data_IF_892503537560
#
_entry.id   IF_892503537560
#
_cell.length_a   1.000
_cell.length_b   1.000
_cell.length_c   1.000
_cell.angle_alpha   90.00
_cell.angle_beta   90.00
_cell.angle_gamma   90.00
#
_symmetry.space_group_name_H-M   'P 1'
#
loop_
_entity.id
_entity.type
_entity.pdbx_description
1 polymer ?
#
# COMPACT_ATOMS: atom_id res chain seq x y z
N UNK A 1 15.11 -13.83 6.56
CA UNK A 1 15.29 -12.90 7.30
C UNK A 1 14.57 -11.84 6.78
N UNK A 2 14.69 -10.66 7.53
CA UNK A 2 12.99 -9.73 7.86
C UNK A 2 13.36 -8.64 6.79
N UNK A 3 12.89 -7.95 6.16
CA UNK A 3 12.75 -6.65 6.03
C UNK A 3 11.38 -5.78 5.90
N UNK A 4 11.91 -4.57 5.63
CA UNK A 4 10.93 -3.27 5.98
C UNK A 4 10.08 -3.11 4.83
N UNK A 5 8.96 -3.15 4.48
CA UNK A 5 7.98 -3.00 3.26
C UNK A 5 7.39 -1.88 3.19
N UNK A 6 7.76 -0.77 2.56
CA UNK A 6 6.49 0.83 2.72
C UNK A 6 5.41 0.44 1.36
N UNK A 7 4.12 0.97 2.39
CA UNK A 7 2.89 0.39 2.12
C UNK A 7 2.19 2.18 1.95
N UNK A 8 2.51 2.78 0.74
CA UNK A 8 1.74 3.60 0.47
C UNK A 8 0.27 4.18 0.43
N UNK A 9 0.07 5.28 1.10
CA UNK A 9 -1.34 6.17 1.06
C UNK A 9 -1.83 6.95 0.00
N UNK A 10 -2.28 7.20 0.25
CA UNK A 10 -3.09 7.95 -1.12
C UNK A 10 -2.36 9.59 -0.86
N UNK A 11 -2.66 10.07 -0.11
CA UNK A 11 -2.00 11.66 0.00
C UNK A 11 -0.87 11.56 -0.37
N UNK A 12 0.02 10.83 0.60
CA UNK A 12 1.67 10.70 -0.41
C UNK A 12 2.03 10.42 -1.83
N UNK A 13 1.03 9.75 -2.47
CA UNK A 13 0.89 9.77 -4.15
C UNK A 13 0.36 11.27 -4.24
N UNK A 14 -0.35 11.71 -3.83
CA UNK A 14 -0.91 13.04 -4.49
C UNK A 14 0.34 14.03 -4.31
N UNK A 15 1.09 14.20 -3.23
CA UNK A 15 1.83 14.96 -3.09
C UNK A 15 3.15 14.72 -3.67
N UNK A 16 3.54 13.31 -4.37
CA UNK A 16 4.59 13.14 -4.80
C UNK A 16 4.30 13.00 -6.90
N UNK A 17 3.24 13.21 -6.80
CA UNK A 17 2.82 13.14 -8.41
C UNK A 17 2.58 14.70 -8.42
N UNK A 18 2.14 15.58 -7.19
CA UNK A 18 2.10 16.83 -7.78
C UNK A 18 3.11 17.66 -7.67
N UNK A 19 4.73 16.99 -7.32
CA UNK A 19 5.35 17.38 -6.52
C UNK A 19 5.50 18.87 -5.22
N UNK A 20 4.41 18.61 -4.86
CA UNK A 20 3.94 19.37 -3.74
C UNK A 20 4.31 19.92 -2.62
N UNK A 21 5.18 18.96 -2.20
CA UNK A 21 6.38 19.01 -1.05
C UNK A 21 7.71 18.52 -1.13
N UNK A 22 8.76 19.12 -0.70
CA UNK A 22 10.25 18.11 -1.10
C UNK A 22 10.22 17.14 -0.32
N UNK A 23 9.71 16.90 0.65
CA UNK A 23 10.22 15.49 1.59
C UNK A 23 9.14 14.53 0.23
N UNK A 24 8.21 14.87 -0.22
CA UNK A 24 7.02 13.52 -1.19
C UNK A 24 7.81 13.62 -2.10
N UNK A 25 8.88 14.27 -2.59
CA UNK A 25 9.90 14.67 -4.33
C UNK A 25 10.93 14.03 -3.34
N UNK A 26 11.22 13.61 -2.24
CA UNK A 26 12.97 12.79 -1.66
C UNK A 26 12.01 11.52 -1.62
N UNK A 27 11.20 11.44 -1.45
CA UNK A 27 10.69 9.82 -1.20
C UNK A 27 10.32 9.08 -2.39
N UNK A 28 10.23 10.23 -3.37
CA UNK A 28 9.45 9.47 -4.67
C UNK A 28 11.08 8.78 -5.54
N UNK A 29 11.72 9.65 -5.54
CA UNK A 29 13.13 10.08 -5.81
C UNK A 29 13.90 8.54 -5.15
N UNK A 30 13.92 8.55 -3.90
CA UNK A 30 14.26 6.95 -3.25
C UNK A 30 13.74 5.59 -3.92
N UNK A 31 12.20 5.64 -4.20
CA UNK A 31 11.57 4.74 -4.58
C UNK A 31 12.30 4.53 -6.15
N UNK A 32 12.64 5.61 -7.08
CA UNK A 32 13.26 5.34 -8.45
C UNK A 32 14.62 4.72 -8.18
N UNK A 33 15.43 5.11 -7.08
CA UNK A 33 16.15 4.85 -7.08
C UNK A 33 16.45 3.27 -6.87
N UNK A 34 15.62 2.65 -6.28
CA UNK A 34 15.28 1.39 -5.46
C UNK A 34 16.18 1.49 -3.84
N UNK A 35 16.04 2.53 -3.21
CA UNK A 35 16.71 2.85 -2.00
C UNK A 35 15.23 2.24 -0.52
N UNK A 36 14.46 2.05 -1.30
CA UNK A 36 13.13 1.82 -0.59
C UNK A 36 12.39 1.58 -1.50
N UNK A 37 11.55 -0.17 -1.01
CA UNK A 37 10.93 -1.43 -1.27
C UNK A 37 9.04 -0.71 -1.25
N UNK A 38 8.92 -0.47 -2.18
CA UNK A 38 6.96 0.06 -1.94
C UNK A 38 6.21 -0.95 -2.14
N UNK A 39 4.78 -1.07 -1.61
CA UNK A 39 3.93 -1.85 -2.51
C UNK A 39 2.64 -0.92 -2.55
N UNK A 40 2.25 -0.33 -3.43
CA UNK A 40 1.38 0.06 -3.72
C UNK A 40 -0.37 -1.25 -3.88
N UNK A 41 -1.26 -0.77 -2.87
CA UNK A 41 -2.46 -1.66 -3.28
C UNK A 41 -3.23 -1.55 -4.00
N UNK A 42 -4.03 -2.32 -4.76
CA UNK A 42 -5.31 -1.75 -5.97
C UNK A 42 -5.95 -0.76 -5.45
N UNK A 43 -6.38 -0.57 -4.28
CA UNK A 43 -7.78 0.16 -3.78
C UNK A 43 -7.01 1.74 -3.67
N UNK A 44 -5.96 1.40 -3.46
CA UNK A 44 -5.16 2.82 -2.91
C UNK A 44 -4.43 3.55 -4.30
N UNK A 45 -4.01 2.66 -5.48
CA UNK A 45 -3.67 3.07 -6.96
C UNK A 45 -4.97 3.63 -7.22
N UNK A 46 -6.57 3.36 -7.64
CA UNK A 46 -7.69 2.70 -7.70
C UNK A 46 -7.99 5.05 -7.55
N UNK A 47 -8.00 5.02 -6.12
CA UNK A 47 -8.09 6.04 -5.23
C UNK A 47 -7.78 7.42 -5.57
N UNK A 48 -6.27 7.09 -5.69
CA UNK A 48 -5.53 8.22 -6.02
C UNK A 48 -5.54 8.71 -7.58
N UNK A 49 -5.93 7.78 -8.28
CA UNK A 49 -6.45 8.31 -9.88
C UNK A 49 -7.64 9.04 -9.68
N UNK A 50 -8.73 8.60 -8.95
CA UNK A 50 -10.16 9.17 -8.82
C UNK A 50 -9.90 10.75 -8.36
N UNK A 51 -9.19 10.65 -7.37
CA UNK A 51 -9.01 12.27 -6.23
C UNK A 51 -7.88 13.19 -7.39
N UNK A 52 -7.01 12.41 -8.18
CA UNK A 52 -6.66 13.53 -9.37
C UNK A 52 -7.42 14.11 -9.99
N UNK A 53 -8.33 13.12 -11.10
CA UNK A 53 -9.33 13.25 -11.61
C UNK A 53 -10.07 14.24 -11.67
N UNK A 54 -10.92 13.84 -10.05
CA UNK A 54 -11.57 14.68 -9.24
C UNK A 54 -10.98 16.42 -9.40
N UNK A 55 -9.62 16.19 -9.02
CA UNK A 55 -9.30 17.61 -8.45
C UNK A 55 -8.59 18.77 -9.49
N UNK A 56 -8.54 17.68 -10.83
CA UNK A 56 -7.15 18.15 -11.87
C UNK A 56 -8.25 18.07 -13.48
N UNK A 57 -9.32 17.08 -13.60
CA UNK A 57 -9.75 16.88 -14.78
C UNK A 57 -9.37 15.86 -15.50
N UNK A 58 -8.86 16.10 -16.77
CA UNK A 58 -8.55 14.93 -17.61
C UNK A 58 -6.70 15.58 -16.91
N UNK A 59 -6.51 16.52 -17.15
CA UNK A 59 -5.06 16.73 -16.64
C UNK A 59 -4.13 15.77 -15.51
N UNK A 60 -4.99 15.96 -14.33
CA UNK A 60 -5.13 15.03 -13.32
C UNK A 60 -5.39 13.89 -13.55
N UNK A 61 -5.94 13.17 -14.02
CA UNK A 61 -5.91 11.35 -14.76
C UNK A 61 -4.99 11.34 -15.24
N UNK A 62 -4.13 12.15 -16.29
CA UNK A 62 -2.91 12.15 -17.07
C UNK A 62 -1.80 11.50 -16.33
N UNK A 63 -1.91 12.81 -15.24
CA UNK A 63 -0.59 12.53 -14.02
C UNK A 63 -0.65 11.24 -13.65
N UNK A 64 -1.85 11.29 -12.90
CA UNK A 64 -1.80 10.10 -12.28
C UNK A 64 -1.63 8.83 -12.67
N UNK A 65 -1.87 8.69 -14.42
CA UNK A 65 -1.48 7.46 -14.99
C UNK A 65 0.11 7.62 -15.28
N UNK A 66 0.82 8.42 -15.59
CA UNK A 66 2.36 8.47 -15.60
C UNK A 66 2.96 7.87 -14.59
N UNK A 67 2.25 8.66 -13.67
CA UNK A 67 2.78 8.41 -12.25
C UNK A 67 3.15 6.68 -11.92
N UNK A 68 1.82 6.21 -12.18
CA UNK A 68 1.41 4.66 -11.70
C UNK A 68 2.65 3.75 -13.15
N UNK A 69 2.55 4.28 -14.22
CA UNK A 69 3.28 3.52 -14.95
C UNK A 69 4.72 4.27 -15.04
N UNK A 70 5.23 4.88 -14.65
CA UNK A 70 6.45 5.27 -13.58
C UNK A 70 6.84 4.50 -12.67
N UNK A 71 5.91 4.41 -11.83
CA UNK A 71 6.14 2.96 -10.83
C UNK A 71 6.23 1.54 -10.76
N UNK A 72 4.83 1.29 -12.39
CA UNK A 72 5.06 0.07 -12.40
C UNK A 72 6.32 -0.57 -13.21
N UNK A 73 7.09 0.64 -13.69
CA UNK A 73 7.86 0.10 -14.51
C UNK A 73 9.60 0.03 -13.35
N UNK A 74 9.36 0.44 -12.02
CA UNK A 74 10.53 0.70 -11.40
C UNK A 74 10.81 -0.66 -10.82
N UNK A 75 11.79 -1.18 -10.38
CA UNK A 75 11.95 -2.61 -9.67
C UNK A 75 11.35 -2.68 -8.52
N UNK A 76 11.48 -1.34 -7.35
CA UNK A 76 11.72 -1.68 -6.28
C UNK A 76 10.13 -1.55 -5.79
N UNK A 77 9.13 -0.95 -6.73
CA UNK A 77 7.87 -0.56 -6.76
C UNK A 77 6.82 -2.00 -6.88
N UNK A 78 6.69 -2.70 -5.95
CA UNK A 78 5.32 -3.22 -6.28
C UNK A 78 3.69 -2.98 -6.51
N UNK A 79 3.67 -2.35 -7.85
CA UNK A 79 2.38 -1.72 -7.76
C UNK A 79 1.62 -2.55 -8.92
N UNK A 80 -0.02 -1.91 -9.16
CA UNK A 80 -0.87 -2.62 -9.92
C UNK A 80 -0.43 -2.05 -11.04
N UNK A 81 -0.63 -2.87 -12.30
CA UNK A 81 -0.48 -2.66 -13.68
C UNK A 81 -1.29 -1.32 -13.82
N UNK A 82 -0.87 -0.43 -14.43
CA UNK A 82 -1.42 1.15 -15.19
C UNK A 82 -3.04 0.36 -15.39
N UNK A 83 -3.26 -0.16 -16.57
CA UNK A 83 -4.38 -0.52 -17.02
C UNK A 83 -5.36 -1.61 -16.77
N UNK A 84 -5.02 -2.37 -15.27
CA UNK A 84 -5.64 -2.74 -14.54
C UNK A 84 -5.61 -2.87 -12.97
N UNK A 85 -5.46 -1.66 -12.60
CA UNK A 85 -5.75 -1.61 -11.17
C UNK A 85 -7.25 -0.85 -10.22
N UNK A 86 -7.88 -0.56 -11.50
CA UNK A 86 -8.92 -0.20 -11.00
C UNK A 86 -10.06 -1.39 -9.97
N UNK A 87 -10.75 -0.64 -8.93
CA UNK A 87 -11.38 -1.40 -8.21
C UNK A 87 -12.47 -1.01 -7.74
N UNK A 88 -13.63 -0.85 -6.89
CA UNK A 88 -15.05 -0.74 -6.72
C UNK A 88 -14.59 -0.17 -5.37
N UNK A 89 -13.95 1.20 -5.33
CA UNK A 89 -13.89 1.77 -4.07
C UNK A 89 -14.51 2.06 -2.70
N UNK A 90 -15.73 2.33 -3.61
CA UNK A 90 -16.87 2.40 -2.40
C UNK A 90 -17.38 0.72 -1.88
N UNK A 91 -17.30 0.16 -2.63
CA UNK A 91 -17.76 -1.41 -1.87
C UNK A 91 -16.82 -1.87 -1.10
N UNK A 92 -15.30 -1.56 -1.19
CA UNK A 92 -14.00 -1.91 0.03
C UNK A 92 -14.41 -1.20 0.98
N UNK A 93 -14.58 0.29 1.02
CA UNK A 93 -15.01 0.83 2.02
C UNK A 93 -15.91 1.00 2.77
N UNK A 94 -17.23 0.56 2.26
CA UNK A 94 -18.30 -0.16 2.95
C UNK A 94 -18.74 -1.54 3.47
N UNK A 95 -17.45 -2.25 2.77
CA UNK A 95 -17.50 -3.70 3.50
C UNK A 95 -17.80 -3.76 4.64
N UNK A 96 -18.43 -5.06 4.96
CA UNK A 96 -19.02 -5.33 6.51
C UNK A 96 -17.66 -5.18 7.39
N UNK A 97 -16.52 -6.32 6.86
CA UNK A 97 -14.65 -6.21 7.51
C UNK A 97 -14.17 -5.03 7.42
N UNK A 98 -14.15 -4.41 6.73
CA UNK A 98 -13.71 -2.58 6.51
C UNK A 98 -13.88 -2.19 7.70
N UNK A 99 -15.21 -2.17 7.70
CA UNK A 99 -16.22 -0.78 8.94
C UNK A 99 -15.81 -1.83 10.53
N UNK A 100 -15.62 -2.97 10.42
CA UNK A 100 -15.34 -3.55 11.98
C UNK A 100 -14.19 -3.20 12.07
N UNK A 101 -13.35 -3.54 10.86
CA UNK A 101 -12.13 -3.14 11.60
C UNK A 101 -11.40 -1.77 11.78
N UNK A 102 -12.31 -0.61 11.01
CA UNK A 102 -12.55 0.48 11.92
C UNK A 102 -12.52 1.12 13.06
N UNK A 103 -13.75 0.08 13.70
CA UNK A 103 -14.14 0.42 14.71
C UNK A 103 -13.27 0.00 16.15
N UNK A 104 -12.36 -1.82 15.33
CA UNK A 104 -11.52 -1.75 16.74
C UNK A 104 -10.54 -1.32 16.89
N UNK A 105 -9.49 -0.60 15.75
CA UNK A 105 -8.68 0.11 15.68
C UNK A 105 -9.24 1.89 15.69
N UNK A 106 -10.58 2.33 16.68
CA UNK A 106 -10.56 3.53 16.40
C UNK A 106 -9.97 4.51 15.29
N UNK A 107 -10.08 4.53 14.34
CA UNK A 107 -10.16 4.92 12.72
C UNK A 107 -10.97 5.05 11.89
N UNK A 108 -10.77 6.41 10.75
CA UNK A 108 -11.97 6.14 9.69
C UNK A 108 -12.21 4.97 9.07
N UNK A 109 -13.24 4.61 8.58
CA UNK A 109 -13.76 3.48 7.68
C UNK A 109 -12.86 3.83 6.30
N UNK A 110 -12.66 4.43 5.50
CA UNK A 110 -11.67 5.02 4.31
C UNK A 110 -9.81 4.34 5.01
N UNK A 111 -9.17 4.09 5.49
CA UNK A 111 -8.39 3.98 6.19
C UNK A 111 -8.09 2.34 6.30
N UNK A 112 -9.18 1.96 6.75
CA UNK A 112 -9.09 0.40 7.35
C UNK A 112 -8.34 0.15 6.34
N UNK A 113 -9.11 -0.41 4.87
CA UNK A 113 -8.76 -1.03 3.78
C UNK A 113 -6.77 -1.23 3.40
N UNK A 114 -6.25 -0.06 4.20
CA UNK A 114 -4.68 0.05 3.76
C UNK A 114 -4.17 -1.28 4.91
N UNK A 115 -4.83 -0.72 6.16
CA UNK A 115 -4.46 -1.50 7.22
C UNK A 115 -4.67 -3.27 6.97
N UNK A 116 -5.64 -3.17 6.65
CA UNK A 116 -6.06 -4.94 6.01
C UNK A 116 -5.03 -5.36 5.51
N UNK A 117 -4.93 -4.80 4.06
CA UNK A 117 -4.10 -5.27 3.01
C UNK A 117 -2.69 -5.25 3.68
N UNK A 118 -1.67 -4.20 4.79
CA UNK A 118 -0.70 -4.49 5.50
C UNK A 118 -0.64 -5.44 5.99
N UNK A 119 -1.60 -5.58 6.64
CA UNK A 119 -1.39 -7.11 8.08
C UNK A 119 -1.88 -8.56 7.01
N UNK A 120 -2.64 -8.67 6.14
CA UNK A 120 -2.19 -9.67 5.29
C UNK A 120 -1.42 -9.87 4.31
N UNK A 121 -0.46 -8.63 3.96
CA UNK A 121 0.84 -9.30 3.42
C UNK A 121 1.55 -9.83 4.35
N UNK A 122 1.86 -9.42 5.36
CA UNK A 122 2.69 -9.97 6.34
C UNK A 122 2.15 -11.58 6.78
N UNK A 123 1.57 -11.72 6.55
CA UNK A 123 0.58 -13.56 6.98
C UNK A 123 1.19 -14.10 5.57
N UNK A 124 0.65 -13.48 4.40
CA UNK A 124 0.71 -13.74 3.40
C UNK A 124 2.50 -14.59 3.15
N UNK A 125 3.35 -13.48 3.59
CA UNK A 125 4.64 -13.69 2.87
C UNK A 125 5.08 -14.63 4.17
N UNK A 126 4.78 -14.47 5.38
CA UNK A 126 5.47 -15.40 6.47
C UNK A 126 4.58 -17.26 5.35
N UNK A 127 3.38 -17.00 5.39
CA UNK A 127 2.93 -18.43 5.56
C UNK A 127 2.54 -19.10 4.11
N UNK A 128 2.94 -18.53 2.76
CA UNK A 128 3.04 -18.68 1.32
C UNK A 128 4.07 -19.75 1.29
N UNK A 129 4.52 -21.13 1.45
CA UNK A 129 5.51 -21.86 1.00
C UNK A 129 4.65 -22.98 -0.11
N UNK A 130 5.06 -22.83 -1.47
CA UNK A 130 4.17 -23.81 -2.13
C UNK A 130 5.63 -24.99 -2.46
N UNK A 131 5.05 -26.22 -2.23
CA UNK A 131 3.67 -26.91 -2.43
C UNK A 131 2.80 -26.85 -1.26
N UNK A 132 3.54 -26.56 -0.31
CA UNK A 132 2.82 -26.97 1.09
C UNK A 132 2.02 -25.69 1.56
N UNK A 133 0.99 -24.84 1.23
CA UNK A 133 -0.03 -23.74 2.34
C UNK A 133 -0.86 -24.02 2.61
N UNK A 134 -1.73 -23.19 3.22
CA UNK A 134 -3.50 -23.08 3.49
C UNK A 134 -3.74 -22.54 2.49
N UNK A 135 -4.83 -22.48 2.04
CA UNK A 135 -5.82 -21.64 0.94
C UNK A 135 -5.81 -20.52 1.73
N UNK A 136 -5.91 -20.42 2.84
CA UNK A 136 -5.86 -18.67 3.58
C UNK A 136 -4.69 -17.96 2.71
N UNK A 137 -3.34 -18.71 2.57
CA UNK A 137 -2.11 -18.05 2.66
C UNK A 137 -2.22 -18.03 1.07
N UNK A 138 -2.92 -18.12 0.28
CA UNK A 138 -3.09 -18.34 -1.20
C UNK A 138 -2.92 -16.33 -1.79
N UNK A 139 -2.70 -15.71 -2.74
CA UNK A 139 -2.86 -14.11 -2.49
C UNK A 139 -4.48 -13.63 -3.56
N UNK A 140 -4.58 -12.53 -3.09
CA UNK A 140 -6.01 -11.86 -3.91
C UNK A 140 -5.72 -11.65 -4.54
N UNK A 141 -4.16 -10.84 -5.20
CA UNK A 141 -4.04 -10.09 -5.98
C UNK A 141 -2.81 -10.77 -6.72
N UNK A 142 -2.76 -10.34 -7.86
CA UNK A 142 -1.16 -10.48 -8.70
C UNK A 142 -0.19 -10.18 -8.05
N UNK A 143 -0.15 -9.05 -7.67
CA UNK A 143 1.00 -7.73 -7.14
C UNK A 143 2.03 -8.98 -5.58
N UNK A 144 1.03 -9.01 -5.09
CA UNK A 144 1.21 -10.15 -3.67
C UNK A 144 2.03 -11.40 -4.51
N UNK A 145 1.63 -11.91 -5.26
CA UNK A 145 2.52 -12.77 -6.15
C UNK A 145 3.61 -12.76 -6.64
N UNK A 146 4.07 -11.49 -7.33
CA UNK A 146 5.15 -10.69 -7.80
C UNK A 146 5.91 -10.25 -6.25
N UNK A 147 5.44 -9.52 -5.35
CA UNK A 147 6.27 -9.38 -3.91
C UNK A 147 7.06 -10.50 -3.43
N UNK A 148 6.18 -11.89 -3.18
CA UNK A 148 6.67 -12.42 -2.46
C UNK A 148 7.98 -13.26 -3.07
N UNK A 149 7.58 -13.10 -4.64
CA UNK A 149 8.82 -13.64 -5.80
C UNK A 149 10.00 -12.93 -5.82
N UNK A 150 10.01 -11.90 -5.90
CA UNK A 150 10.63 -10.85 -5.61
C UNK A 150 11.75 -11.37 -3.92
N UNK A 151 10.74 -10.63 -2.98
CA UNK A 151 11.37 -11.13 -1.89
C UNK A 151 12.65 -12.43 -1.74
N UNK A 152 11.86 -13.59 -1.92
CA UNK A 152 12.30 -14.90 -2.03
C UNK A 152 13.84 -14.86 -2.90
N UNK A 153 13.76 -13.93 -3.85
CA UNK A 153 14.89 -14.22 -4.93
C UNK A 153 16.13 -13.44 -4.03
N UNK A 154 15.82 -12.00 -2.94
CA UNK A 154 17.02 -11.69 -2.29
C UNK A 154 16.91 -12.61 -0.93
N UNK A 155 16.25 -13.56 -0.69
CA UNK A 155 16.41 -14.29 0.78
C UNK A 155 15.59 -13.97 1.82
N UNK A 156 14.94 -12.90 1.37
CA UNK A 156 13.46 -12.21 2.47
C UNK A 156 12.63 -13.34 2.38
N UNK A 157 11.93 -13.59 3.71
CA UNK A 157 11.09 -14.89 4.04
C UNK A 157 9.66 -14.33 4.90
N UNK A 158 10.06 -13.00 5.57
CA UNK A 158 9.35 -12.34 6.25
C UNK A 158 9.70 -11.23 6.53
N UNK A 159 8.26 -9.85 6.42
CA UNK A 159 8.60 -8.64 6.33
C UNK A 159 7.71 -8.26 7.54
N UNK A 160 8.01 -6.99 8.17
CA UNK A 160 7.15 -5.44 8.69
C UNK A 160 6.98 -5.01 7.55
N UNK A 161 5.44 -4.67 7.61
CA UNK A 161 4.52 -4.15 6.80
C UNK A 161 4.52 -2.09 7.21
N UNK A 162 5.45 -1.10 6.86
CA UNK A 162 5.13 0.12 6.84
C UNK A 162 3.84 0.91 6.36
N UNK A 163 2.84 1.45 6.90
CA UNK A 163 2.18 2.05 6.40
C UNK A 163 2.68 3.84 6.49
N UNK A 164 3.07 4.29 5.05
CA UNK A 164 3.59 5.42 4.96
C UNK A 164 2.06 6.43 5.33
N UNK A 165 2.32 7.41 6.09
CA UNK A 165 0.82 8.40 5.46
C UNK A 165 1.30 9.58 6.33
N UNK A 166 0.69 11.05 6.05
CA UNK A 166 0.71 12.14 6.51
C UNK A 166 -0.06 12.08 7.76
N UNK A 167 -0.99 11.26 7.68
CA UNK A 167 -2.47 11.84 8.80
C UNK A 167 -1.67 11.38 10.36
N UNK A 168 -1.69 12.31 11.03
CA UNK A 168 -1.50 12.37 12.80
C UNK A 168 -2.46 11.64 13.20
N UNK A 169 -3.81 11.14 13.22
CA UNK A 169 -4.59 10.10 14.00
C UNK A 169 -4.89 8.83 12.92
N UNK A 170 -4.07 8.54 12.23
CA UNK A 170 -4.01 7.02 11.44
C UNK A 170 -4.59 5.84 12.08
N UNK A 171 -4.19 5.58 13.34
CA UNK A 171 -4.71 4.47 14.16
C UNK A 171 -4.96 5.20 15.66
N UNK A 172 -6.07 5.11 16.14
CA UNK A 172 -6.54 5.61 17.59
C UNK A 172 -6.25 4.73 18.57
N UNK A 173 -6.08 3.36 18.54
CA UNK A 173 -4.94 2.49 19.14
C UNK A 173 -3.89 1.70 19.29
N UNK A 174 -3.27 1.07 19.80
CA UNK A 174 -1.92 0.34 19.31
C UNK A 174 -2.32 -1.28 18.75
N UNK A 175 -1.35 -0.92 17.29
CA UNK A 175 -2.27 -2.37 16.78
C UNK A 175 -1.84 -3.33 17.39
N UNK A 176 -0.49 -3.42 18.04
CA UNK A 176 0.00 -4.70 18.75
C UNK A 176 -0.95 -5.15 19.82
N UNK A 177 -2.17 -4.17 20.44
CA UNK A 177 -2.97 -4.89 21.43
C UNK A 177 -4.38 -5.40 20.87
N UNK A 178 -4.42 -5.32 19.36
CA UNK A 178 -5.34 -5.86 18.86
C UNK A 178 -4.88 -7.03 18.05
N UNK A 179 -4.11 -6.91 17.87
CA UNK A 179 -3.53 -8.22 17.27
C UNK A 179 -2.74 -8.07 15.43
N UNK A 180 -2.07 -6.50 15.42
CA UNK A 180 -1.79 -6.11 14.23
C UNK A 180 -0.06 -6.06 14.41
N UNK A 181 0.55 -6.65 14.79
CA UNK A 181 1.94 -6.49 15.63
C UNK A 181 2.94 -6.40 14.36
N UNK A 182 2.90 -7.16 12.84
CA UNK A 182 3.63 -7.22 12.06
C UNK A 182 3.56 -5.92 11.14
N UNK A 183 2.41 -4.84 11.60
CA UNK A 183 1.89 -4.08 10.44
C UNK A 183 2.65 -2.54 11.97
N UNK A 184 3.32 -1.82 11.13
CA UNK A 184 3.93 0.04 11.88
C UNK A 184 3.40 0.51 11.00
N UNK A 185 2.95 2.04 11.50
CA UNK A 185 2.57 3.06 10.71
C UNK A 185 3.80 4.08 10.89
N UNK A 186 3.67 5.00 10.21
CA UNK A 186 4.94 5.72 10.08
C UNK A 186 4.48 7.66 9.50
N UNK A 187 4.26 8.44 10.17
CA UNK A 187 3.62 9.59 9.71
C UNK A 187 4.53 10.31 9.04
N UNK A 188 4.71 11.00 7.72
CA UNK A 188 5.56 12.19 7.48
C UNK A 188 4.81 13.24 6.49
N UNK A 189 5.40 14.33 6.95
CA UNK A 189 7.06 14.57 7.56
C UNK A 189 6.90 14.03 8.93
N UNK A 190 7.88 14.07 9.92
CA UNK A 190 7.84 13.84 11.34
C UNK A 190 8.54 15.32 11.41
#
# INVERSE_FOLDING_TARGET
>A
MEATLDVLDTQLLVYMANEAEPWAVEIHEEILQGERIVFLPRYVATEFYQVMERNRGEEGADIAWEHLTTLSETPAAVVPHPNRFRVDVHAIRNHATTRTLAAVCDMEPKDAPILATAYRLTEFIEAYDPPNHSQEAIPNDPEEFRLKRLLNEVGVDTITARILTNETNFIGVDPDSVGIDTVTVKQIPE
#
